data_IF_956066588988
#
_entry.id   IF_956066588988
#
_cell.length_a   1.000
_cell.length_b   1.000
_cell.length_c   1.000
_cell.angle_alpha   90.00
_cell.angle_beta   90.00
_cell.angle_gamma   90.00
#
_symmetry.space_group_name_H-M   'P 1'
#
loop_
_entity.id
_entity.type
_entity.pdbx_description
1 polymer ?
#
# COMPACT_ATOMS: atom_id res chain seq x y z
N UNK A 1 -17.39 -28.39 12.39
CA UNK A 1 -18.51 -27.70 12.87
C UNK A 1 -16.71 -26.61 13.48
N UNK A 2 -15.81 -27.60 13.79
CA UNK A 2 -14.96 -26.57 14.66
C UNK A 2 -13.53 -26.08 13.55
N UNK A 3 -13.80 -26.26 12.37
CA UNK A 3 -13.10 -26.16 11.30
C UNK A 3 -13.89 -24.41 11.08
N UNK A 4 -14.96 -24.08 10.57
CA UNK A 4 -15.57 -23.05 11.02
C UNK A 4 -15.29 -21.97 11.15
N UNK A 5 -15.23 -22.27 12.37
CA UNK A 5 -15.24 -21.46 13.75
C UNK A 5 -13.28 -21.05 13.55
N UNK A 6 -12.39 -21.89 13.36
CA UNK A 6 -11.16 -21.60 13.45
C UNK A 6 -10.54 -20.46 12.11
N UNK A 7 -11.53 -20.91 11.19
CA UNK A 7 -11.63 -19.60 9.53
C UNK A 7 -12.29 -18.23 10.27
N UNK A 8 -13.27 -18.60 11.22
CA UNK A 8 -13.81 -17.09 11.18
C UNK A 8 -13.18 -16.26 12.21
N UNK A 9 -12.10 -17.16 12.75
CA UNK A 9 -11.22 -16.18 14.05
C UNK A 9 -10.30 -16.18 13.29
N UNK A 10 -9.48 -16.68 12.23
CA UNK A 10 -8.32 -16.35 11.77
C UNK A 10 -8.35 -15.22 10.35
N UNK A 11 -9.57 -14.83 10.05
CA UNK A 11 -10.58 -14.03 9.36
C UNK A 11 -10.20 -12.74 10.01
N UNK A 12 -10.85 -12.90 11.30
CA UNK A 12 -11.21 -11.75 12.26
C UNK A 12 -10.06 -11.14 12.77
N UNK A 13 -8.81 -12.23 13.08
CA UNK A 13 -7.29 -11.78 13.36
C UNK A 13 -6.80 -10.77 11.92
N UNK A 14 -6.86 -11.29 11.13
CA UNK A 14 -6.45 -10.74 9.37
C UNK A 14 -6.87 -9.16 9.75
N UNK A 15 -8.30 -8.79 9.93
CA UNK A 15 -9.12 -8.26 9.49
C UNK A 15 -8.82 -7.21 10.82
N UNK A 16 -8.62 -7.49 11.90
CA UNK A 16 -8.15 -6.71 13.59
C UNK A 16 -6.53 -6.47 13.54
N UNK A 17 -5.40 -6.80 12.21
CA UNK A 17 -4.17 -6.30 12.33
C UNK A 17 -4.36 -5.35 10.97
N UNK A 18 -4.89 -5.99 9.75
CA UNK A 18 -4.96 -4.71 8.69
C UNK A 18 -5.49 -3.66 9.02
N UNK A 19 -6.85 -3.31 9.66
CA UNK A 19 -7.37 -2.50 9.74
C UNK A 19 -6.90 -0.88 10.61
N UNK A 20 -6.92 -1.80 11.94
CA UNK A 20 -6.16 -0.92 13.16
C UNK A 20 -4.70 -0.45 12.97
N UNK A 21 -3.68 -1.44 11.86
CA UNK A 21 -2.21 -0.93 12.18
C UNK A 21 -2.49 -0.43 10.81
N UNK A 22 -3.30 -0.11 9.80
CA UNK A 22 -3.35 1.02 9.07
C UNK A 22 -3.89 2.45 9.23
N UNK A 23 -4.88 2.40 10.11
CA UNK A 23 -5.19 3.63 11.44
C UNK A 23 -4.09 3.94 11.82
N UNK A 24 -3.45 3.17 12.74
CA UNK A 24 -2.67 3.84 13.46
C UNK A 24 -1.20 4.39 12.35
N UNK A 25 -1.00 3.52 11.41
CA UNK A 25 -0.04 4.18 10.96
C UNK A 25 -0.33 6.02 10.03
N UNK A 26 -1.24 5.48 9.74
CA UNK A 26 -1.88 7.09 9.00
C UNK A 26 -2.32 8.01 10.17
N UNK A 27 -2.67 7.40 11.52
CA UNK A 27 -2.78 8.37 12.54
C UNK A 27 -1.49 9.26 12.69
N UNK A 28 -0.31 8.50 13.22
CA UNK A 28 1.04 8.86 13.22
C UNK A 28 1.23 9.55 12.13
N UNK A 29 1.30 9.37 10.94
CA UNK A 29 1.74 10.37 9.56
C UNK A 29 0.63 11.69 10.08
N UNK A 30 -0.49 11.76 9.87
CA UNK A 30 -1.37 12.76 9.81
C UNK A 30 -1.23 13.93 11.12
N UNK A 31 -1.42 13.10 12.48
CA UNK A 31 -1.38 13.38 13.74
C UNK A 31 0.27 13.76 14.23
N UNK A 32 1.01 13.28 13.75
CA UNK A 32 2.64 13.82 14.47
C UNK A 32 3.35 14.27 13.60
N UNK A 33 3.67 13.21 12.32
CA UNK A 33 4.79 13.61 11.48
C UNK A 33 4.34 15.03 10.32
N UNK A 34 3.29 15.25 9.88
CA UNK A 34 2.69 16.22 9.11
C UNK A 34 2.75 17.35 9.75
N UNK A 35 2.05 17.56 11.20
CA UNK A 35 2.66 18.72 11.95
C UNK A 35 3.66 19.05 11.93
N UNK A 36 4.70 18.06 12.54
CA UNK A 36 5.57 18.53 12.81
C UNK A 36 6.80 18.64 11.85
N UNK A 37 6.60 18.29 10.53
CA UNK A 37 6.88 18.93 8.91
C UNK A 37 6.42 19.84 8.45
N UNK A 38 5.47 20.62 8.78
CA UNK A 38 4.50 21.85 8.40
C UNK A 38 5.39 22.87 9.26
N UNK A 39 5.26 22.82 10.81
CA UNK A 39 6.40 23.72 11.66
C UNK A 39 7.72 23.53 11.46
N UNK A 40 8.45 22.58 11.32
CA UNK A 40 9.38 22.70 11.14
C UNK A 40 10.06 23.41 9.89
N UNK A 41 9.02 23.02 8.52
CA UNK A 41 8.94 24.18 7.37
C UNK A 41 9.04 25.41 7.11
N UNK A 42 8.00 25.75 7.97
CA UNK A 42 6.98 27.06 8.42
C UNK A 42 8.61 27.93 9.15
N UNK A 43 9.69 27.28 9.69
CA UNK A 43 10.64 28.48 10.90
C UNK A 43 11.47 28.25 10.23
N UNK A 44 12.08 29.86 9.67
CA UNK A 44 13.25 30.18 9.12
C UNK A 44 14.54 29.44 9.55
N UNK A 45 14.63 29.31 11.13
CA UNK A 45 15.57 28.62 11.67
C UNK A 45 15.64 27.31 10.98
N UNK A 46 15.15 26.81 10.62
CA UNK A 46 15.43 25.81 9.66
C UNK A 46 15.44 25.66 8.61
N UNK A 47 15.64 26.53 7.96
CA UNK A 47 15.71 27.04 6.41
C UNK A 47 17.30 27.09 6.09
N UNK A 48 18.35 27.43 7.31
CA UNK A 48 19.64 27.41 7.19
C UNK A 48 20.36 25.65 7.62
N UNK A 49 21.46 25.54 6.82
CA UNK A 49 22.28 24.30 7.07
C UNK A 49 22.82 24.28 8.47
N UNK A 50 23.11 23.05 9.11
CA UNK A 50 22.61 21.62 8.95
C UNK A 50 20.91 21.98 9.26
N UNK A 51 20.12 22.17 9.55
CA UNK A 51 19.06 21.91 10.18
C UNK A 51 18.19 21.35 9.15
N UNK A 52 18.39 21.77 8.13
CA UNK A 52 17.49 21.04 7.30
C UNK A 52 17.34 19.68 6.56
N UNK A 53 18.39 18.90 7.37
CA UNK A 53 18.42 17.12 7.54
C UNK A 53 17.05 16.96 8.18
N UNK A 54 16.72 17.69 9.38
CA UNK A 54 15.46 17.16 9.45
C UNK A 54 14.16 17.20 9.34
N UNK A 55 13.90 18.24 8.09
CA UNK A 55 12.66 18.53 7.29
C UNK A 55 12.98 17.37 6.00
N UNK A 56 14.66 17.34 5.60
CA UNK A 56 14.33 15.92 4.75
C UNK A 56 14.15 14.12 5.29
N UNK A 57 14.42 14.27 6.85
CA UNK A 57 13.90 13.26 7.64
C UNK A 57 12.52 12.91 7.57
N UNK A 58 12.29 13.76 8.26
CA UNK A 58 9.97 13.89 8.33
C UNK A 58 9.47 14.03 7.29
N UNK A 59 10.33 13.92 5.93
CA UNK A 59 9.37 14.03 4.64
C UNK A 59 9.40 12.84 4.45
N UNK A 60 10.75 12.04 4.27
CA UNK A 60 11.21 10.81 4.26
C UNK A 60 10.24 9.58 4.98
N UNK A 61 10.63 10.06 6.44
CA UNK A 61 9.50 9.15 7.12
C UNK A 61 7.92 9.00 7.20
N UNK A 62 7.57 10.31 6.67
CA UNK A 62 6.15 10.32 6.35
C UNK A 62 5.55 9.87 4.88
N UNK A 63 6.82 9.73 3.74
CA UNK A 63 6.19 8.62 2.60
C UNK A 63 6.68 6.98 3.33
N UNK A 64 7.67 6.50 3.86
CA UNK A 64 7.70 5.32 4.11
C UNK A 64 6.45 5.26 5.04
N UNK A 65 5.88 5.33 6.23
CA UNK A 65 4.68 5.48 6.63
C UNK A 65 3.53 5.14 5.63
N UNK A 66 3.19 6.40 5.08
CA UNK A 66 2.58 5.98 3.68
C UNK A 66 2.28 5.05 2.42
N UNK A 67 3.45 4.66 2.53
CA UNK A 67 3.80 3.67 1.36
C UNK A 67 3.58 1.82 2.51
N UNK A 68 4.02 2.31 3.35
CA UNK A 68 4.33 1.17 4.53
C UNK A 68 2.68 0.14 4.76
N UNK A 69 1.93 1.51 5.24
CA UNK A 69 0.15 1.39 5.44
C UNK A 69 -0.54 0.94 3.63
N UNK A 70 -0.01 1.28 2.96
CA UNK A 70 -0.36 1.12 1.56
C UNK A 70 0.30 -0.34 0.93
N UNK A 71 1.11 -0.86 1.26
CA UNK A 71 2.10 -2.21 1.51
C UNK A 71 0.89 -3.22 2.23
N UNK A 72 0.91 -3.02 2.97
CA UNK A 72 0.18 -3.92 4.47
C UNK A 72 -1.03 -3.96 3.25
N UNK A 73 -2.41 -2.90 3.05
CA UNK A 73 -3.09 -3.21 2.34
C UNK A 73 -3.24 -4.04 0.85
N UNK A 74 -2.26 -3.93 -0.14
CA UNK A 74 -2.14 -4.83 -0.87
C UNK A 74 -1.13 -5.85 -0.93
N UNK A 75 -0.73 -6.20 0.18
CA UNK A 75 -0.54 -7.57 0.81
C UNK A 75 -1.50 -8.30 1.58
N UNK A 76 -2.19 -7.69 2.51
CA UNK A 76 -3.00 -8.90 2.59
C UNK A 76 -4.17 -8.83 2.47
N UNK A 77 -5.45 -7.90 1.34
CA UNK A 77 -6.14 -8.06 0.85
C UNK A 77 -5.99 -9.31 -0.34
N UNK A 78 -5.10 -9.53 -1.21
CA UNK A 78 -4.75 -10.77 -1.89
C UNK A 78 -4.66 -11.72 -1.40
N UNK A 79 -3.61 -12.13 -0.38
CA UNK A 79 -3.83 -13.10 1.05
C UNK A 79 -4.68 -13.66 1.51
N UNK A 80 -6.49 -12.78 1.87
CA UNK A 80 -7.77 -12.76 1.94
C UNK A 80 -8.35 -13.58 1.05
N UNK A 81 -7.89 -12.82 -0.17
CA UNK A 81 -8.97 -13.43 -1.53
C UNK A 81 -8.69 -15.05 -1.84
N UNK A 82 -7.35 -15.23 -1.91
CA UNK A 82 -6.81 -16.41 -1.79
C UNK A 82 -7.48 -17.31 -0.69
N UNK A 83 -7.46 -16.82 0.55
CA UNK A 83 -7.90 -17.86 1.85
C UNK A 83 -9.10 -18.22 2.09
N UNK A 84 -10.12 -16.68 1.91
CA UNK A 84 -11.63 -16.85 2.65
C UNK A 84 -12.78 -16.45 1.34
N UNK A 85 -11.78 -15.83 -0.01
CA UNK A 85 -12.39 -15.88 -1.07
C UNK A 85 -13.12 -14.72 -0.97
N UNK A 86 -13.39 -13.84 -2.46
CA UNK A 86 -14.07 -12.06 -2.48
C UNK A 86 -14.88 -11.76 -1.67
N UNK A 87 -15.97 -12.79 -1.63
CA UNK A 87 -17.37 -12.00 -1.09
C UNK A 87 -17.18 -11.34 0.63
N UNK A 88 -15.91 -12.23 1.27
CA UNK A 88 -15.42 -12.28 2.67
C UNK A 88 -14.56 -10.71 2.97
N UNK A 89 -14.16 -10.82 1.87
CA UNK A 89 -12.72 -9.38 1.76
C UNK A 89 -13.34 -8.09 1.36
N UNK A 90 -14.54 -7.98 0.82
CA UNK A 90 -15.20 -6.69 0.25
C UNK A 90 -15.65 -5.97 1.73
N UNK A 91 -15.76 -6.55 2.47
CA UNK A 91 -15.20 -5.35 4.20
C UNK A 91 -14.14 -5.11 4.36
N UNK A 92 -13.16 -5.82 4.46
CA UNK A 92 -11.84 -5.72 4.69
C UNK A 92 -11.37 -4.30 3.18
N UNK A 93 -11.77 -4.39 2.42
CA UNK A 93 -11.36 -3.61 1.26
C UNK A 93 -11.66 -2.30 1.50
N UNK A 94 -13.29 -2.19 1.76
CA UNK A 94 -13.83 -0.95 1.98
C UNK A 94 -12.95 -0.41 3.34
N UNK A 95 -12.81 -1.40 4.30
CA UNK A 95 -12.22 -0.76 5.33
C UNK A 95 -10.86 -0.01 4.96
N UNK A 96 -10.18 -0.44 4.05
CA UNK A 96 -9.00 0.24 3.60
C UNK A 96 -9.26 1.39 3.39
N UNK A 97 -10.10 1.45 2.46
CA UNK A 97 -10.44 3.02 1.66
C UNK A 97 -11.00 3.96 2.76
N UNK A 98 -11.54 3.32 3.71
CA UNK A 98 -11.88 4.08 5.34
C UNK A 98 -10.65 4.83 5.49
N UNK A 99 -9.65 4.20 5.72
CA UNK A 99 -8.55 4.30 6.21
C UNK A 99 -7.30 4.86 5.25
N UNK A 100 -7.94 4.81 4.30
CA UNK A 100 -7.23 6.27 3.17
C UNK A 100 -8.11 7.11 3.42
N UNK A 101 -9.21 7.25 2.96
CA UNK A 101 -9.91 8.69 3.33
C UNK A 101 -9.90 9.23 4.44
N UNK A 102 -9.71 8.79 5.78
CA UNK A 102 -9.11 9.51 6.88
C UNK A 102 -7.86 9.89 6.68
N UNK A 103 -7.02 9.17 6.49
CA UNK A 103 -5.89 9.82 5.82
C UNK A 103 -5.88 11.29 5.31
N UNK A 104 -6.08 11.45 4.32
CA UNK A 104 -6.27 12.81 3.48
C UNK A 104 -7.42 13.62 4.32
N UNK A 105 -8.51 13.09 4.69
CA UNK A 105 -8.97 14.11 5.21
C UNK A 105 -8.23 14.60 6.70
N UNK A 106 -7.88 13.62 7.45
CA UNK A 106 -7.27 14.04 9.07
C UNK A 106 -5.85 14.92 8.52
N UNK A 107 -5.22 15.11 6.83
CA UNK A 107 -4.37 15.35 6.62
C UNK A 107 -4.71 16.96 6.48
N UNK A 108 -5.86 17.22 5.52
CA UNK A 108 -6.40 18.14 5.34
C UNK A 108 -6.82 19.39 6.34
N UNK A 109 -7.42 18.11 7.83
CA UNK A 109 -8.06 18.91 8.85
C UNK A 109 -6.40 19.46 9.63
N UNK A 110 -5.58 19.03 9.93
CA UNK A 110 -4.21 19.34 10.62
C UNK A 110 -3.22 20.05 9.59
N UNK A 111 -3.81 20.66 8.11
CA UNK A 111 -2.97 21.71 7.45
C UNK A 111 -3.48 23.04 7.71
N UNK A 112 -5.20 22.63 7.78
CA UNK A 112 -5.91 23.46 8.14
C UNK A 112 -5.93 24.44 9.36
N UNK A 113 -5.38 23.23 10.77
CA UNK A 113 -5.48 23.64 11.64
C UNK A 113 -4.10 24.68 11.42
N UNK A 114 -2.25 24.11 11.83
CA UNK A 114 -1.49 24.69 11.11
C UNK A 114 -1.40 25.69 10.42
N UNK A 115 -1.96 26.37 9.38
CA UNK A 115 -1.81 27.08 8.57
C UNK A 115 -2.91 28.24 8.74
N UNK A 116 -3.07 28.02 9.99
CA UNK A 116 -3.92 29.76 10.24
C UNK A 116 -3.16 30.22 10.72
N UNK A 117 -1.96 30.29 11.16
CA UNK A 117 -1.05 30.53 11.59
C UNK A 117 0.12 31.33 10.11
N UNK A 118 0.06 31.29 9.31
CA UNK A 118 0.75 31.19 7.51
C UNK A 118 -0.16 32.39 6.81
N UNK A 119 0.53 33.25 6.53
CA UNK A 119 -0.23 34.34 6.34
C UNK A 119 -0.21 34.37 4.54
N UNK A 120 -0.92 33.38 4.14
CA UNK A 120 -1.29 32.99 2.38
C UNK A 120 -2.81 32.80 1.92
N UNK A 121 -3.45 33.15 2.17
CA UNK A 121 -4.31 33.26 1.36
C UNK A 121 -4.08 33.14 0.06
N UNK A 122 -5.56 31.37 -0.11
CA UNK A 122 -5.49 30.84 -1.07
C UNK A 122 -6.18 29.42 -1.02
N UNK A 123 -6.72 29.11 -0.32
CA UNK A 123 -7.20 27.78 0.29
C UNK A 123 -9.02 27.72 -0.21
N UNK A 124 -9.19 27.20 -1.81
CA UNK A 124 -10.85 26.67 -1.80
C UNK A 124 -11.09 25.41 -1.30
N UNK A 125 -11.94 25.58 -0.04
CA UNK A 125 -12.44 24.25 0.33
C UNK A 125 -12.73 23.62 -0.50
N UNK A 126 -13.65 23.30 -1.67
CA UNK A 126 -14.05 22.95 -2.49
C UNK A 126 -12.81 22.02 -3.26
N UNK A 127 -11.79 23.28 -3.66
CA UNK A 127 -10.42 22.35 -4.40
C UNK A 127 -9.64 21.65 -3.50
N UNK A 128 -9.46 21.66 -2.33
CA UNK A 128 -9.18 21.30 -1.15
C UNK A 128 -9.68 19.63 -1.10
N UNK A 129 -11.11 19.64 -0.71
CA UNK A 129 -12.09 18.50 -0.79
C UNK A 129 -11.77 17.42 -2.32
N UNK A 130 -12.28 18.35 -3.39
CA UNK A 130 -12.16 17.83 -4.75
C UNK A 130 -10.55 16.79 -4.65
N UNK A 131 -9.26 17.43 -4.15
CA UNK A 131 -7.97 17.11 -3.97
C UNK A 131 -8.06 15.84 -3.02
N UNK A 132 -8.78 15.64 -1.74
CA UNK A 132 -9.23 14.38 -1.21
C UNK A 132 -10.01 13.09 -1.47
N UNK A 133 -10.50 13.77 -2.26
CA UNK A 133 -11.66 12.68 -3.11
C UNK A 133 -11.42 12.02 -4.35
N UNK A 134 -10.00 12.80 -4.96
CA UNK A 134 -9.50 12.29 -6.21
C UNK A 134 -8.71 11.24 -5.65
N UNK A 135 -7.89 11.36 -4.47
CA UNK A 135 -6.86 10.53 -4.14
C UNK A 135 -7.18 9.47 -3.55
N UNK A 136 -8.33 9.67 -2.68
CA UNK A 136 -9.16 8.23 -2.16
C UNK A 136 -9.54 7.39 -2.93
N UNK A 137 -10.25 7.98 -4.64
CA UNK A 137 -10.47 7.26 -5.49
C UNK A 137 -9.19 6.40 -6.45
N UNK A 138 -8.31 7.50 -6.21
CA UNK A 138 -6.91 6.06 -6.55
C UNK A 138 -6.40 5.18 -5.99
N UNK A 139 -6.01 5.69 -4.78
CA UNK A 139 -6.03 4.79 -3.60
C UNK A 139 -7.10 3.33 -4.27
N UNK A 140 -8.61 3.70 -3.92
CA UNK A 140 -9.99 2.53 -4.30
C UNK A 140 -9.40 1.68 -5.22
N UNK A 141 -9.21 2.69 -6.81
CA UNK A 141 -9.04 1.93 -7.97
C UNK A 141 -7.74 1.35 -8.19
N UNK A 142 -6.35 1.65 -7.31
CA UNK A 142 -5.96 0.85 -7.00
C UNK A 142 -5.63 -0.51 -5.95
N UNK A 143 -6.09 -0.76 -5.16
CA UNK A 143 -6.88 -1.78 -4.45
C UNK A 143 -7.91 -2.67 -5.01
N UNK A 144 -8.78 -2.02 -5.95
CA UNK A 144 -9.86 -2.93 -6.67
C UNK A 144 -9.07 -3.37 -7.93
N UNK A 145 -7.87 -3.01 -8.81
CA UNK A 145 -7.28 -3.82 -9.84
C UNK A 145 -5.91 -4.52 -9.40
N UNK A 146 -5.62 -4.55 -8.00
CA UNK A 146 -4.79 -5.36 -7.35
C UNK A 146 -5.70 -6.71 -6.40
N UNK A 147 -6.59 -6.53 -6.31
CA UNK A 147 -7.94 -7.12 -5.85
C UNK A 147 -8.17 -8.28 -6.91
N UNK A 148 -8.76 -7.53 -8.13
CA UNK A 148 -9.33 -8.13 -9.70
C UNK A 148 -8.27 -9.04 -10.05
N UNK A 149 -7.10 -8.55 -10.35
CA UNK A 149 -5.90 -9.48 -10.90
C UNK A 149 -5.97 -10.97 -9.88
N UNK A 150 -6.03 -10.61 -8.77
CA UNK A 150 -5.53 -11.46 -7.89
C UNK A 150 -6.82 -12.77 -7.73
N UNK A 151 -8.01 -12.14 -7.96
CA UNK A 151 -9.34 -13.07 -8.65
C UNK A 151 -9.23 -13.65 -9.98
N UNK A 152 -9.09 -12.80 -10.83
CA UNK A 152 -9.03 -13.89 -11.97
C UNK A 152 -7.62 -14.56 -12.30
N UNK A 153 -6.76 -14.43 -11.84
CA UNK A 153 -5.68 -15.62 -11.74
C UNK A 153 -6.25 -16.55 -11.06
N UNK A 154 -6.50 -16.62 -9.89
CA UNK A 154 -7.33 -17.33 -8.91
C UNK A 154 -8.28 -18.42 -9.29
N UNK A 155 -9.51 -17.63 -9.63
CA UNK A 155 -10.41 -18.39 -10.91
C UNK A 155 -9.91 -19.25 -11.49
N UNK A 156 -8.99 -18.93 -13.30
CA UNK A 156 -7.83 -19.33 -13.93
C UNK A 156 -7.56 -20.51 -13.34
N UNK A 157 -6.62 -20.69 -11.81
CA UNK A 157 -6.33 -21.99 -11.53
C UNK A 157 -6.70 -22.83 -11.16
N UNK A 158 -8.06 -22.22 -10.24
CA UNK A 158 -9.08 -23.42 -9.87
C UNK A 158 -9.31 -24.12 -10.85
N UNK A 159 -9.92 -23.48 -12.10
CA UNK A 159 -10.66 -24.06 -13.40
C UNK A 159 -9.76 -25.12 -13.97
N UNK A 160 -8.16 -24.88 -13.96
CA UNK A 160 -7.59 -25.64 -14.30
C UNK A 160 -7.12 -27.22 -13.20
N UNK A 161 -6.85 -26.56 -12.64
CA UNK A 161 -6.75 -28.02 -11.27
C UNK A 161 -8.18 -29.33 -11.36
N UNK A 162 -9.40 -28.28 -11.25
CA UNK A 162 -10.34 -28.90 -11.69
C UNK A 162 -10.83 -30.06 -13.00
N UNK A 163 -10.00 -29.08 -13.96
CA UNK A 163 -10.18 -29.67 -15.36
C UNK A 163 -8.95 -31.38 -14.93
N UNK A 164 -7.69 -31.25 -14.46
CA UNK A 164 -6.90 -31.77 -14.45
C UNK A 164 -7.40 -32.85 -12.87
N UNK A 165 -8.43 -33.09 -12.79
CA UNK A 165 -8.73 -33.93 -11.75
C UNK A 165 -8.30 -34.41 -10.37
N UNK A 166 -7.45 -33.23 -9.97
CA UNK A 166 -7.03 -33.06 -8.15
C UNK A 166 -8.59 -32.82 -7.52
N UNK A 167 -9.25 -34.08 -7.02
CA UNK A 167 -9.78 -34.13 -5.64
C UNK A 167 -9.07 -32.55 -4.56
N UNK A 168 -10.34 -31.73 -4.82
CA UNK A 168 -9.76 -30.54 -3.63
C UNK A 168 -10.99 -30.97 -2.76
N UNK A 169 -9.93 -32.12 -1.70
CA UNK A 169 -10.32 -32.37 -0.90
C UNK A 169 -10.82 -31.21 0.21
N UNK A 170 -11.59 -31.58 1.05
CA UNK A 170 -12.10 -29.88 2.12
C UNK A 170 -11.24 -29.79 3.14
N UNK A 171 -10.00 -29.62 3.30
CA UNK A 171 -8.68 -28.85 3.96
C UNK A 171 -7.92 -28.09 2.71
N UNK A 172 -8.25 -26.74 2.65
CA UNK A 172 -7.17 -25.30 2.61
C UNK A 172 -6.76 -25.66 1.25
N UNK A 173 -7.58 -25.36 0.05
CA UNK A 173 -6.78 -25.62 -1.49
C UNK A 173 -5.57 -24.14 -1.64
N UNK A 174 -6.52 -23.10 -1.16
CA UNK A 174 -5.83 -21.68 -1.34
C UNK A 174 -4.26 -21.43 -1.11
N UNK A 175 -3.96 -22.61 0.15
CA UNK A 175 -2.46 -22.70 -0.22
C UNK A 175 -1.56 -23.16 -1.17
N UNK A 176 -1.95 -24.38 -1.49
CA UNK A 176 -1.15 -24.86 -2.71
C UNK A 176 -1.03 -24.36 -3.66
N UNK A 177 -2.33 -23.61 -4.13
CA UNK A 177 -2.34 -22.48 -5.15
C UNK A 177 -1.16 -21.45 -5.75
N UNK A 178 -0.79 -21.29 -3.94
CA UNK A 178 -0.06 -19.89 -4.12
C UNK A 178 1.44 -19.88 -3.25
N UNK A 179 1.77 -21.17 -2.71
CA UNK A 179 3.35 -21.49 -1.55
C UNK A 179 3.17 -22.97 -1.67
N UNK A 180 4.68 -23.23 -1.67
CA UNK A 180 5.88 -22.08 -1.77
C UNK A 180 6.12 -21.51 -2.87
N UNK A 181 7.06 -20.17 -2.76
CA UNK A 181 7.25 -19.30 -3.76
C UNK A 181 8.41 -19.81 -4.33
N UNK A 182 8.56 -20.71 -5.34
CA UNK A 182 9.54 -21.82 -6.03
C UNK A 182 10.49 -20.52 -6.89
N UNK A 183 10.27 -19.70 -7.17
CA UNK A 183 10.78 -18.08 -8.02
C UNK A 183 10.37 -16.84 -7.64
N UNK A 184 11.56 -15.71 -7.28
CA UNK A 184 11.14 -14.59 -7.31
C UNK A 184 10.27 -14.09 -7.72
N UNK A 185 10.45 -14.74 -9.28
CA UNK A 185 9.42 -13.66 -10.31
C UNK A 185 8.45 -14.85 -10.78
N UNK A 186 6.93 -15.01 -10.82
CA UNK A 186 6.15 -15.90 -11.01
C UNK A 186 4.73 -15.29 -11.58
N UNK A 187 4.79 -15.17 -13.28
CA UNK A 187 3.66 -14.39 -13.03
C UNK A 187 2.28 -15.07 -13.06
N UNK A 188 2.45 -16.58 -13.27
CA UNK A 188 1.44 -17.62 -13.10
C UNK A 188 0.54 -17.66 -11.43
N UNK A 189 1.76 -16.87 -10.49
CA UNK A 189 1.03 -16.79 -9.20
C UNK A 189 0.48 -16.21 -8.61
N UNK A 190 -1.17 -15.80 -8.24
CA UNK A 190 -2.01 -14.75 -8.30
C UNK A 190 -1.67 -13.99 -7.49
N UNK A 191 -0.66 -14.26 -6.20
CA UNK A 191 -0.24 -13.68 -5.02
C UNK A 191 1.02 -12.92 -5.97
N UNK A 192 2.36 -13.09 -5.85
CA UNK A 192 3.36 -12.58 -6.92
C UNK A 192 2.73 -11.20 -8.28
N UNK A 193 1.45 -11.71 -8.84
CA UNK A 193 1.21 -11.11 -9.92
C UNK A 193 0.34 -9.92 -9.67
N UNK A 194 -0.26 -9.92 -8.39
CA UNK A 194 -1.02 -9.18 -7.61
C UNK A 194 -0.29 -7.77 -7.24
N UNK A 195 1.35 -8.62 -6.54
CA UNK A 195 2.18 -8.03 -5.93
C UNK A 195 2.95 -7.06 -7.03
N UNK A 196 3.26 -7.89 -7.67
CA UNK A 196 3.78 -6.81 -8.83
C UNK A 196 2.99 -6.06 -10.08
N UNK A 197 1.63 -5.40 -9.74
CA UNK A 197 0.72 -4.73 -10.44
C UNK A 197 0.85 -3.88 -9.66
N UNK A 198 1.13 -4.32 -8.16
CA UNK A 198 0.65 -3.54 -7.17
C UNK A 198 2.14 -2.15 -7.11
N UNK A 199 3.07 -2.70 -7.11
CA UNK A 199 4.31 -2.42 -7.52
C UNK A 199 4.67 -1.45 -8.79
N UNK A 200 3.96 -2.13 -10.14
CA UNK A 200 3.70 -1.48 -10.98
C UNK A 200 3.11 -0.14 -11.16
N UNK A 201 2.09 0.19 -10.35
CA UNK A 201 1.27 1.15 -10.30
C UNK A 201 1.92 1.98 -9.20
N UNK A 202 2.99 1.83 -8.44
CA UNK A 202 3.23 2.78 -7.78
C UNK A 202 4.67 3.44 -8.08
N UNK A 203 5.26 2.83 -8.98
CA UNK A 203 6.20 3.00 -10.17
C UNK A 203 5.72 4.18 -11.14
N UNK A 204 4.53 3.77 -11.48
CA UNK A 204 3.97 4.11 -12.97
C UNK A 204 3.53 5.59 -12.03
N UNK A 205 2.56 6.16 -10.95
CA UNK A 205 2.33 6.72 -10.35
C UNK A 205 3.46 7.76 -10.18
N UNK A 206 4.94 7.42 -9.85
CA UNK A 206 5.88 8.07 -9.33
C UNK A 206 6.40 8.56 -10.35
N UNK A 207 6.50 8.19 -11.43
CA UNK A 207 6.77 8.18 -13.19
C UNK A 207 6.24 9.93 -13.43
N UNK A 208 4.69 9.20 -13.07
CA UNK A 208 3.85 10.23 -13.70
C UNK A 208 4.16 11.58 -13.02
N UNK A 209 4.25 11.49 -11.97
CA UNK A 209 4.06 12.78 -10.70
C UNK A 209 5.68 13.35 -11.57
N UNK A 210 6.29 12.49 -12.15
CA UNK A 210 8.15 13.28 -11.77
C UNK A 210 7.86 13.69 -13.24
N UNK A 211 7.75 13.30 -14.73
CA UNK A 211 7.36 13.89 -15.76
C UNK A 211 6.37 15.06 -15.79
N UNK A 212 4.98 15.53 -15.04
CA UNK A 212 4.45 16.37 -14.41
C UNK A 212 5.83 17.20 -13.80
N UNK A 213 6.70 17.38 -12.81
CA UNK A 213 7.26 17.93 -12.77
C UNK A 213 8.16 18.41 -13.45
N UNK A 214 8.92 17.83 -14.17
CA UNK A 214 10.19 17.86 -14.96
C UNK A 214 9.21 18.81 -16.38
N UNK A 215 8.06 18.31 -17.06
CA UNK A 215 7.32 19.53 -18.09
C UNK A 215 7.41 21.15 -17.12
N UNK A 216 6.87 21.30 -16.17
CA UNK A 216 6.49 22.18 -15.50
C UNK A 216 8.42 23.23 -15.37
N UNK A 217 9.33 22.52 -15.07
CA UNK A 217 10.45 23.05 -14.76
C UNK A 217 11.19 23.11 -16.03
N UNK A 218 11.08 22.98 -17.05
CA UNK A 218 11.89 22.78 -18.20
C UNK A 218 12.76 21.31 -18.69
N UNK A 219 13.54 21.86 -19.72
CA UNK A 219 14.73 20.94 -20.28
C UNK A 219 15.91 20.53 -19.49
N UNK A 220 16.25 20.21 -19.15
CA UNK A 220 17.81 20.15 -18.01
C UNK A 220 18.76 20.69 -19.19
N UNK A 221 19.54 21.89 -18.57
CA UNK A 221 20.05 22.66 -19.17
C UNK A 221 22.34 22.26 -19.33
N UNK A 222 22.34 21.25 -18.46
CA UNK A 222 23.79 20.59 -17.99
C UNK A 222 23.80 19.02 -17.88
N UNK A 223 24.85 18.31 -18.46
CA UNK A 223 24.86 16.71 -18.26
C UNK A 223 24.45 16.63 -16.36
N UNK A 224 25.12 17.13 -15.99
CA UNK A 224 24.72 16.98 -14.36
C UNK A 224 23.24 16.95 -14.18
N UNK A 225 22.70 17.87 -14.42
CA UNK A 225 20.93 17.46 -14.29
C UNK A 225 20.42 16.56 -15.51
N UNK A 226 21.14 16.05 -16.38
CA UNK A 226 20.74 14.78 -17.65
C UNK A 226 20.68 13.67 -16.39
N UNK A 227 21.89 13.75 -15.96
CA UNK A 227 22.34 12.44 -15.33
C UNK A 227 21.46 12.32 -13.41
N UNK A 228 20.78 13.54 -13.23
CA UNK A 228 20.37 13.47 -11.97
C UNK A 228 18.85 13.15 -12.37
N UNK A 229 18.16 13.89 -13.66
CA UNK A 229 16.72 13.11 -14.32
C UNK A 229 16.90 11.73 -14.32
N UNK A 230 17.89 11.31 -14.65
CA UNK A 230 17.89 9.71 -14.74
C UNK A 230 17.94 8.60 -13.73
N UNK A 231 18.59 9.34 -13.18
CA UNK A 231 19.04 8.86 -11.45
C UNK A 231 17.46 8.93 -10.79
N UNK A 232 16.91 9.94 -10.94
CA UNK A 232 15.38 10.40 -10.17
C UNK A 232 14.35 8.95 -11.00
N UNK A 233 14.52 9.02 -12.10
CA UNK A 233 13.64 7.83 -12.92
C UNK A 233 13.96 6.50 -12.84
N UNK A 234 15.28 5.74 -12.49
CA UNK A 234 15.61 4.78 -11.88
C UNK A 234 15.03 4.20 -10.54
N UNK A 235 15.33 5.61 -9.99
CA UNK A 235 14.84 5.30 -8.20
C UNK A 235 12.91 5.78 -8.22
N UNK A 236 12.68 5.96 -9.28
CA UNK A 236 11.03 5.88 -9.27
C UNK A 236 10.98 4.17 -9.32
N UNK A 237 11.29 3.34 -10.45
CA UNK A 237 11.41 2.19 -11.21
C UNK A 237 11.81 1.53 -9.57
N UNK A 238 12.84 1.63 -9.02
CA UNK A 238 13.74 0.64 -7.71
C UNK A 238 12.56 0.82 -7.15
N UNK A 239 11.94 1.83 -6.53
CA UNK A 239 10.55 1.64 -5.93
C UNK A 239 9.37 1.05 -5.61
N UNK A 240 9.03 0.70 -7.08
CA UNK A 240 8.25 -0.32 -7.02
C UNK A 240 8.77 -1.96 -7.00
N UNK A 241 9.81 -2.01 -7.37
CA UNK A 241 10.73 -3.34 -6.98
C UNK A 241 10.30 -3.23 -5.69
N UNK A 242 11.11 -2.48 -4.99
CA UNK A 242 10.80 -2.57 -2.95
C UNK A 242 9.41 -2.68 -2.58
N UNK A 243 8.48 -2.03 -3.37
CA UNK A 243 6.94 -2.65 -2.73
C UNK A 243 6.73 -3.51 -2.74
N UNK A 244 7.24 -4.24 -4.35
CA UNK A 244 6.90 -6.19 -4.70
C UNK A 244 7.53 -6.96 -3.58
N UNK A 245 8.67 -6.31 -3.03
CA UNK A 245 9.53 -7.17 -2.09
C UNK A 245 8.84 -7.26 -0.91
N UNK A 246 8.52 -6.06 -0.32
CA UNK A 246 7.85 -5.97 0.69
C UNK A 246 6.35 -6.51 1.14
N UNK A 247 5.46 -6.27 -0.02
CA UNK A 247 4.42 -7.06 -0.29
C UNK A 247 5.12 -8.66 -0.27
N UNK A 248 5.53 -9.18 -0.91
CA UNK A 248 5.80 -10.46 -0.82
C UNK A 248 6.13 -11.42 0.45
N UNK A 249 6.97 -10.21 1.26
CA UNK A 249 7.32 -10.61 2.41
C UNK A 249 6.73 -10.42 3.36
N UNK A 250 5.33 -9.88 3.28
CA UNK A 250 4.12 -9.45 4.63
C UNK A 250 3.78 -11.00 4.28
N UNK A 251 3.20 -10.90 2.89
CA UNK A 251 2.57 -12.53 2.60
C UNK A 251 3.04 -13.46 2.95
N UNK A 252 4.43 -13.80 2.83
CA UNK A 252 5.78 -14.66 3.51
C UNK A 252 4.97 -14.70 4.78
N UNK A 253 5.16 -13.61 5.69
CA UNK A 253 5.08 -13.72 6.95
C UNK A 253 3.57 -14.62 7.53
N UNK A 254 3.00 -14.12 6.57
CA UNK A 254 1.23 -14.69 6.97
C UNK A 254 1.18 -15.85 7.05
N UNK A 255 1.37 -16.37 5.93
CA UNK A 255 1.38 -17.65 5.60
C UNK A 255 2.45 -18.52 6.42
N UNK A 256 3.40 -18.46 7.17
CA UNK A 256 4.35 -18.84 8.25
C UNK A 256 3.49 -18.95 9.50
N UNK A 257 3.12 -17.81 9.71
CA UNK A 257 2.04 -17.34 10.90
C UNK A 257 0.95 -18.60 11.46
N UNK A 258 0.57 -18.57 10.26
CA UNK A 258 -0.96 -19.22 10.00
C UNK A 258 -0.62 -20.98 10.08
N UNK A 259 0.78 -21.11 9.59
CA UNK A 259 1.02 -22.78 9.66
C UNK A 259 1.50 -22.99 10.94
N UNK A 260 2.23 -21.99 11.84
CA UNK A 260 2.30 -22.49 12.81
C UNK A 260 1.49 -22.17 14.26
N UNK A 261 0.12 -21.80 13.75
CA UNK A 261 -0.96 -21.79 14.64
C UNK A 261 -1.71 -23.09 14.19
N UNK A 262 -1.50 -23.58 13.28
CA UNK A 262 -2.65 -25.18 12.31
C UNK A 262 -1.65 -26.24 13.13
N UNK A 263 -0.26 -26.06 13.37
CA UNK A 263 0.26 -27.17 14.20
C UNK A 263 -0.27 -27.39 15.69
N UNK A 264 0.35 -25.62 16.02
CA UNK A 264 -0.19 -25.97 17.57
C UNK A 264 -1.75 -25.94 17.85
N UNK A 265 -2.61 -26.28 16.98
CA UNK A 265 -3.90 -26.51 17.47
C UNK A 265 -4.16 -27.94 16.94
N UNK A 266 -3.32 -29.13 16.53
CA UNK A 266 -3.67 -30.52 16.49
C UNK A 266 -2.59 -31.42 17.25
N UNK A 267 -1.46 -30.94 18.02
CA UNK A 267 -1.15 -31.09 19.90
C UNK A 267 -2.24 -30.64 20.89
#
# INVERSE_FOLDING_TARGET
MSQNISESRAFRNHCLFLIPSSLLLYALYSYLLRPLYNVCVADVMFAEAPRIYVVYLLDFLSRLIDYGAFCLSLAVLPYMILRFGMRRTIGPAAGCVGCSLFKYMSNLLMTWIFNRFSTLNSYSLPRDLGSVAFQTLLDALTIAIVCLVACLLLRKKKVSLLMEHQEIDGAYPGRALSFPYRKLFCFRNPLQTAALVGGGIVSLTAIVGRVMYDTLYGAPSSAAEVISMVAHYLGDLMLGLIVYMVILLIQLQLDRHDVRKQSASNE
#
